data_IF_576988999470
#
_entry.id   IF_576988999470
#
_cell.length_a   1.000
_cell.length_b   1.000
_cell.length_c   1.000
_cell.angle_alpha   90.00
_cell.angle_beta   90.00
_cell.angle_gamma   90.00
#
_symmetry.space_group_name_H-M   'P 1'
#
loop_
_entity.id
_entity.type
_entity.pdbx_description
1 polymer ?
#
# COMPACT_ATOMS: atom_id res chain seq x y z
N UNK A 1 -8.45 -24.77 -19.92
CA UNK A 1 -7.93 -23.16 -20.21
C UNK A 1 -6.71 -23.07 -19.65
N UNK A 2 -5.28 -23.33 -20.43
CA UNK A 2 -3.75 -23.01 -19.82
C UNK A 2 -3.59 -21.84 -19.53
N UNK A 3 -2.57 -21.89 -18.27
CA UNK A 3 -2.40 -20.72 -17.62
C UNK A 3 -1.47 -19.70 -18.11
N UNK A 4 -1.13 -19.74 -19.69
CA UNK A 4 -0.29 -19.14 -20.57
C UNK A 4 -1.53 -18.45 -21.68
N UNK A 5 -2.38 -18.50 -21.47
CA UNK A 5 -2.93 -18.19 -22.52
C UNK A 5 -4.53 -17.84 -22.13
N UNK A 6 -4.37 -17.28 -20.49
CA UNK A 6 -5.15 -16.50 -19.85
C UNK A 6 -4.45 -15.72 -18.91
N UNK A 7 -2.95 -15.12 -19.37
CA UNK A 7 -2.34 -14.25 -19.07
C UNK A 7 -2.16 -14.47 -17.79
N UNK A 8 -2.07 -15.57 -16.83
CA UNK A 8 -2.41 -15.65 -15.37
C UNK A 8 -0.64 -15.71 -15.18
N UNK A 9 0.46 -16.48 -15.56
CA UNK A 9 1.74 -16.28 -15.61
C UNK A 9 2.46 -14.80 -15.70
N UNK A 10 1.81 -14.29 -16.27
CA UNK A 10 2.32 -12.85 -16.24
C UNK A 10 1.62 -11.77 -15.18
N UNK A 11 0.83 -12.31 -14.41
CA UNK A 11 -0.02 -11.19 -13.30
C UNK A 11 0.48 -10.89 -12.68
N UNK A 12 1.28 -11.59 -11.46
CA UNK A 12 2.29 -11.13 -10.85
C UNK A 12 3.70 -10.19 -11.07
N UNK A 13 4.32 -10.47 -12.61
CA UNK A 13 4.97 -9.98 -13.39
C UNK A 13 4.60 -8.59 -13.18
N UNK A 14 3.46 -7.81 -13.52
CA UNK A 14 2.79 -6.56 -13.83
C UNK A 14 2.54 -6.19 -13.00
N UNK A 15 2.05 -6.98 -12.08
CA UNK A 15 1.69 -6.03 -10.71
C UNK A 15 3.20 -5.28 -10.19
N UNK A 16 4.02 -5.94 -10.07
CA UNK A 16 5.44 -5.77 -9.65
C UNK A 16 6.15 -4.68 -10.72
N UNK A 17 5.70 -4.81 -11.83
CA UNK A 17 6.15 -3.22 -12.79
C UNK A 17 5.00 -2.03 -12.66
N UNK A 18 3.92 -2.59 -11.88
CA UNK A 18 3.72 -1.41 -11.96
C UNK A 18 3.68 -0.41 -10.23
N UNK A 19 3.83 -1.56 -9.26
CA UNK A 19 4.53 -1.11 -7.79
C UNK A 19 6.02 -0.10 -8.13
N UNK A 20 6.16 -0.72 -9.16
CA UNK A 20 7.76 -0.23 -9.71
C UNK A 20 7.41 1.53 -10.04
N UNK A 21 6.37 1.71 -10.55
CA UNK A 21 5.96 3.36 -11.11
C UNK A 21 5.40 3.44 -9.89
N UNK A 22 4.25 3.36 -8.99
CA UNK A 22 4.17 4.10 -7.40
C UNK A 22 5.31 4.24 -6.67
N UNK A 23 6.66 3.61 -6.67
CA UNK A 23 7.72 3.55 -6.10
C UNK A 23 8.30 5.23 -6.47
N UNK A 24 8.59 5.41 -8.15
CA UNK A 24 8.80 6.44 -9.37
C UNK A 24 7.88 7.53 -8.67
N UNK A 25 6.96 7.48 -8.51
CA UNK A 25 5.89 8.55 -8.30
C UNK A 25 6.16 9.09 -7.09
N UNK A 26 6.51 8.39 -6.09
CA UNK A 26 6.22 8.60 -4.65
C UNK A 26 7.83 9.20 -4.67
N UNK A 27 8.79 8.91 -5.26
CA UNK A 27 10.68 9.19 -5.23
C UNK A 27 10.32 10.73 -5.58
N UNK A 28 9.82 10.96 -6.46
CA UNK A 28 9.25 11.90 -7.77
C UNK A 28 8.78 13.19 -6.65
N UNK A 29 7.92 12.78 -6.33
CA UNK A 29 6.68 13.59 -5.42
C UNK A 29 7.48 14.39 -3.68
N UNK A 30 8.02 13.24 -3.42
CA UNK A 30 9.08 13.51 -2.22
C UNK A 30 9.90 14.46 -2.32
N UNK A 31 10.61 14.36 -3.18
CA UNK A 31 11.88 15.15 -3.80
C UNK A 31 11.48 16.35 -3.93
N UNK A 32 10.32 16.53 -5.21
CA UNK A 32 9.56 17.75 -5.23
C UNK A 32 9.37 18.66 -4.44
N UNK A 33 8.19 18.06 -3.11
CA UNK A 33 7.98 18.79 -1.71
C UNK A 33 9.27 19.27 -1.16
N UNK A 34 10.19 18.47 -0.96
CA UNK A 34 11.19 18.92 -0.78
C UNK A 34 12.03 20.00 -0.82
N UNK A 35 12.33 20.06 -2.37
CA UNK A 35 13.00 21.27 -3.38
C UNK A 35 12.03 22.85 -2.74
N UNK A 36 10.54 22.66 -2.93
CA UNK A 36 9.67 23.37 -2.60
C UNK A 36 9.81 24.21 -1.46
N UNK A 37 9.89 22.94 0.04
CA UNK A 37 10.11 23.35 1.04
C UNK A 37 11.70 24.24 1.11
N UNK A 38 12.84 23.76 0.36
CA UNK A 38 13.73 24.44 0.43
C UNK A 38 13.73 25.96 0.00
N UNK A 39 13.48 25.99 -1.11
CA UNK A 39 12.92 27.32 -1.74
C UNK A 39 11.65 28.03 -1.04
N UNK A 40 11.09 27.89 -0.36
CA UNK A 40 10.32 28.76 0.21
C UNK A 40 11.19 29.13 1.21
N UNK A 41 12.12 28.44 2.08
CA UNK A 41 12.87 28.71 3.27
C UNK A 41 13.98 29.84 2.80
N UNK A 42 14.63 29.71 1.50
CA UNK A 42 15.15 31.02 1.23
C UNK A 42 14.98 31.96 1.10
N UNK A 43 13.47 31.77 -0.03
CA UNK A 43 12.70 33.09 -0.14
C UNK A 43 12.30 33.82 1.41
N UNK A 44 12.04 33.64 2.36
CA UNK A 44 11.46 33.55 3.77
C UNK A 44 12.52 34.24 4.12
N UNK A 45 13.91 33.44 4.29
CA UNK A 45 15.04 34.08 4.82
C UNK A 45 15.30 35.50 4.06
N UNK A 46 15.44 35.47 2.51
CA UNK A 46 16.01 36.98 2.29
C UNK A 46 15.20 37.75 2.60
N UNK A 47 13.47 37.65 2.35
CA UNK A 47 12.74 38.44 3.00
C UNK A 47 12.80 39.32 4.21
N UNK A 48 12.53 38.58 5.19
CA UNK A 48 13.13 38.63 6.70
C UNK A 48 13.90 39.71 7.03
N UNK A 49 15.33 39.37 5.79
CA UNK A 49 16.71 40.10 5.83
C UNK A 49 16.18 41.66 5.12
N UNK A 50 14.92 41.68 4.29
CA UNK A 50 15.25 42.99 3.87
C UNK A 50 13.54 43.71 4.23
N UNK A 51 13.09 43.63 5.22
CA UNK A 51 11.60 43.33 5.79
C UNK A 51 11.79 44.21 7.60
N UNK A 52 11.15 45.28 8.05
CA UNK A 52 10.79 45.36 9.32
C UNK A 52 9.12 45.63 9.19
N UNK A 53 8.09 45.27 8.27
CA UNK A 53 6.89 45.99 8.38
C UNK A 53 6.16 44.72 8.91
N UNK A 54 5.12 44.46 9.76
CA UNK A 54 4.64 43.48 10.26
C UNK A 54 3.42 42.78 9.32
N UNK A 55 2.66 41.90 9.70
CA UNK A 55 1.52 41.27 10.23
C UNK A 55 0.43 40.61 9.07
N UNK A 56 0.89 40.94 7.86
CA UNK A 56 -0.36 39.70 6.94
C UNK A 56 0.51 39.43 6.00
N UNK A 57 1.81 39.53 5.95
CA UNK A 57 2.75 38.74 5.37
C UNK A 57 3.56 37.17 5.62
N UNK A 58 3.52 37.56 7.25
CA UNK A 58 3.28 36.52 8.69
C UNK A 58 2.63 35.46 7.88
N UNK A 59 1.40 36.23 8.06
CA UNK A 59 -0.63 34.91 8.54
C UNK A 59 0.13 33.71 7.13
N UNK A 60 0.42 34.74 5.55
CA UNK A 60 0.32 34.08 4.03
C UNK A 60 1.06 33.02 4.50
N UNK A 61 2.99 33.58 4.67
CA UNK A 61 3.78 32.86 4.55
C UNK A 61 3.86 31.30 5.85
N UNK A 62 3.29 31.81 7.15
CA UNK A 62 3.32 30.62 7.85
C UNK A 62 2.32 29.37 7.27
N UNK A 63 1.06 30.05 6.98
CA UNK A 63 0.53 29.10 6.25
C UNK A 63 0.61 27.96 5.11
N UNK A 64 1.50 29.33 4.01
CA UNK A 64 2.06 28.26 2.79
C UNK A 64 3.56 27.65 3.68
N UNK A 65 3.88 27.45 4.58
CA UNK A 65 5.42 26.88 5.50
C UNK A 65 4.24 25.93 5.79
N UNK A 66 3.37 25.93 6.59
CA UNK A 66 2.37 24.90 6.86
C UNK A 66 2.10 23.69 5.69
N UNK A 67 1.74 24.59 4.85
CA UNK A 67 1.00 23.53 3.76
C UNK A 67 2.39 22.87 2.69
N UNK A 68 3.38 23.35 2.56
CA UNK A 68 4.35 22.07 2.57
C UNK A 68 5.12 21.66 3.14
N UNK A 69 5.46 21.68 4.16
CA UNK A 69 6.07 21.29 5.09
C UNK A 69 5.32 19.53 6.04
N UNK A 70 4.12 20.01 6.06
CA UNK A 70 3.21 19.32 7.08
C UNK A 70 2.23 18.62 5.93
N UNK A 71 1.22 19.76 5.63
CA UNK A 71 -0.08 19.14 4.91
C UNK A 71 0.51 18.33 3.82
N UNK A 72 0.75 18.82 2.93
CA UNK A 72 0.81 18.54 1.22
C UNK A 72 1.36 16.88 1.24
N UNK A 73 2.84 16.51 2.00
CA UNK A 73 3.44 15.48 1.79
C UNK A 73 2.68 14.18 2.67
N UNK A 74 2.07 15.01 4.38
CA UNK A 74 1.13 14.29 4.90
C UNK A 74 0.02 13.49 4.03
N UNK A 75 -0.76 14.24 3.22
CA UNK A 75 -1.71 14.26 2.23
C UNK A 75 -1.54 13.15 1.35
N UNK A 76 -0.04 13.06 0.44
CA UNK A 76 0.01 12.24 -0.74
C UNK A 76 0.52 11.45 -0.05
N UNK A 77 1.02 10.85 1.10
CA UNK A 77 1.73 9.41 1.55
C UNK A 77 0.22 8.56 2.15
N UNK A 78 -0.51 9.37 2.80
CA UNK A 78 -2.04 8.44 3.28
C UNK A 78 -2.67 8.63 1.89
N UNK A 79 -3.02 9.35 0.72
CA UNK A 79 -3.19 8.74 -0.53
C UNK A 79 -2.86 8.07 -0.99
N UNK A 80 -1.27 7.90 -0.99
CA UNK A 80 -0.60 7.12 -1.75
C UNK A 80 -0.56 5.37 -1.15
N UNK A 81 -0.64 5.19 0.20
CA UNK A 81 -1.21 3.93 1.24
C UNK A 81 -2.30 3.66 0.22
N UNK A 82 -3.41 4.47 0.31
CA UNK A 82 -4.87 3.88 0.17
C UNK A 82 -4.54 3.57 -1.20
N UNK A 83 -4.48 4.24 -2.06
CA UNK A 83 -4.14 3.52 -3.43
C UNK A 83 -3.25 2.13 -3.45
N UNK A 84 -2.15 2.23 -2.72
CA UNK A 84 -1.46 0.83 -3.27
C UNK A 84 -2.56 -0.50 -2.21
N UNK A 85 -3.01 0.21 -1.27
CA UNK A 85 -3.74 -0.86 -0.89
C UNK A 85 -5.19 -1.56 -1.59
N UNK A 86 -5.54 -0.39 -2.51
CA UNK A 86 -7.02 -0.63 -3.67
C UNK A 86 -6.07 -1.24 -4.53
N UNK A 87 -4.89 -0.80 -5.04
CA UNK A 87 -4.29 -1.63 -6.34
C UNK A 87 -4.19 -3.03 -5.64
N UNK A 88 -3.28 -3.39 -4.37
CA UNK A 88 -3.23 -4.87 -4.09
C UNK A 88 -4.60 -5.41 -4.42
N UNK A 89 -5.44 -5.18 -3.61
CA UNK A 89 -7.02 -5.69 -3.44
C UNK A 89 -7.20 -6.02 -4.64
N UNK A 90 -7.28 -5.47 -5.51
CA UNK A 90 -8.08 -5.33 -7.20
C UNK A 90 -6.90 -6.49 -7.70
N UNK A 91 -5.39 -6.87 -7.45
CA UNK A 91 -4.79 -7.51 -8.30
C UNK A 91 -5.41 -8.88 -7.36
N UNK A 92 -5.33 -8.82 -6.49
CA UNK A 92 -5.55 -10.21 -5.99
C UNK A 92 -6.21 -10.82 -6.30
N UNK A 93 -7.82 -9.97 -6.38
CA UNK A 93 -9.13 -10.36 -7.00
C UNK A 93 -9.30 -10.79 -8.51
N UNK A 94 -8.40 -10.08 -9.62
CA UNK A 94 -8.12 -10.71 -10.65
C UNK A 94 -7.46 -11.91 -11.10
N UNK A 95 -6.80 -12.08 -10.18
CA UNK A 95 -5.47 -13.14 -9.70
C UNK A 95 -6.81 -14.58 -9.46
N UNK A 96 -7.66 -14.28 -8.71
CA UNK A 96 -8.45 -15.14 -8.36
C UNK A 96 -9.67 -15.40 -9.79
N UNK A 97 -9.96 -14.53 -10.23
CA UNK A 97 -10.62 -14.52 -11.07
C UNK A 97 -10.21 -15.53 -12.47
N UNK A 98 -8.91 -15.44 -12.94
CA UNK A 98 -8.12 -15.65 -13.39
C UNK A 98 -7.81 -17.59 -13.31
N UNK A 99 -7.21 -17.88 -12.30
CA UNK A 99 -7.08 -19.11 -11.59
C UNK A 99 -8.92 -19.86 -11.73
N UNK A 100 -9.87 -19.03 -11.37
CA UNK A 100 -11.20 -19.70 -11.26
C UNK A 100 -11.17 -20.00 -12.81
N UNK A 101 -10.87 -19.65 -13.70
CA UNK A 101 -11.64 -19.96 -15.16
C UNK A 101 -10.46 -21.03 -15.80
N UNK A 102 -8.93 -20.78 -15.32
CA UNK A 102 -8.26 -21.99 -15.31
C UNK A 102 -8.62 -23.51 -14.47
N UNK A 103 -9.29 -23.58 -13.61
CA UNK A 103 -9.80 -24.80 -12.73
C UNK A 103 -10.78 -25.28 -12.98
N UNK A 104 -11.52 -24.16 -13.89
CA UNK A 104 -13.47 -24.76 -14.12
C UNK A 104 -14.06 -24.53 -12.43
N UNK A 105 -13.95 -23.61 -11.91
CA UNK A 105 -14.60 -23.41 -10.14
C UNK A 105 -15.22 -23.30 -10.40
N UNK A 106 -16.08 -24.40 -9.67
CA UNK A 106 -17.97 -24.06 -9.59
C UNK A 106 -18.62 -23.17 -8.29
N UNK A 107 -16.98 -22.47 -7.50
CA UNK A 107 -17.18 -21.86 -6.65
C UNK A 107 -16.70 -20.45 -7.39
N UNK A 108 -17.38 -19.27 -7.19
CA UNK A 108 -16.66 -17.48 -7.54
C UNK A 108 -16.27 -17.19 -6.09
N UNK A 109 -15.45 -15.96 -6.81
CA UNK A 109 -14.78 -15.35 -5.35
C UNK A 109 -16.01 -14.44 -5.03
N UNK A 110 -17.28 -14.17 -5.31
CA UNK A 110 -18.62 -13.23 -4.96
C UNK A 110 -19.77 -14.44 -4.07
N UNK A 111 -18.88 -15.60 -3.87
CA UNK A 111 -19.62 -16.58 -3.07
C UNK A 111 -19.32 -16.94 -1.79
N UNK A 112 -17.59 -16.31 -1.83
CA UNK A 112 -17.22 -16.56 -0.32
C UNK A 112 -16.97 -15.04 0.71
N UNK A 113 -17.98 -15.71 1.80
CA UNK A 113 -17.49 -14.67 2.75
C UNK A 113 -16.19 -14.42 3.18
N UNK A 114 -16.11 -13.22 3.13
CA UNK A 114 -14.92 -12.49 3.45
C UNK A 114 -15.16 -10.67 3.15
N UNK A 115 -13.90 -9.75 3.45
CA UNK A 115 -13.27 -8.45 2.86
C UNK A 115 -12.32 -8.17 2.31
N UNK A 116 -12.00 -7.22 1.11
CA UNK A 116 -10.99 -7.55 0.48
C UNK A 116 -9.79 -8.46 0.04
N UNK A 117 -8.90 -8.37 0.60
CA UNK A 117 -7.52 -9.39 0.32
C UNK A 117 -7.93 -10.49 0.96
N UNK A 118 -8.26 -10.56 2.36
CA UNK A 118 -8.83 -11.62 3.43
C UNK A 118 -9.58 -12.86 2.69
N UNK A 119 -10.39 -12.10 1.37
CA UNK A 119 -11.64 -12.90 0.56
C UNK A 119 -10.80 -13.51 -0.41
N UNK A 120 -9.81 -13.07 -0.77
CA UNK A 120 -8.75 -13.87 -1.91
C UNK A 120 -8.04 -14.20 -1.52
N UNK A 121 -7.04 -14.18 -0.70
CA UNK A 121 -6.26 -14.98 0.22
C UNK A 121 -7.26 -16.45 0.70
N UNK A 122 -8.19 -16.14 1.30
CA UNK A 122 -9.26 -17.55 1.20
C UNK A 122 -9.59 -18.43 0.17
N UNK A 123 -9.69 -17.93 -1.04
CA UNK A 123 -9.98 -18.55 -2.08
C UNK A 123 -8.69 -19.28 -2.84
N UNK A 124 -7.61 -18.57 -3.07
CA UNK A 124 -6.50 -19.18 -3.33
C UNK A 124 -5.83 -19.99 -1.98
N UNK A 125 -6.33 -20.31 -1.42
CA UNK A 125 -5.71 -21.29 -0.15
C UNK A 125 -6.53 -22.55 -0.19
N UNK A 126 -7.98 -22.21 -0.69
CA UNK A 126 -9.03 -23.33 -0.37
C UNK A 126 -9.31 -23.60 -1.75
N UNK A 127 -9.37 -22.91 -2.90
CA UNK A 127 -9.51 -23.44 -3.99
C UNK A 127 -8.48 -23.79 -5.43
N UNK A 128 -7.31 -23.02 -4.73
CA UNK A 128 -6.15 -23.12 -5.41
C UNK A 128 -5.23 -24.15 -5.28
N UNK A 129 -4.99 -23.87 -3.60
CA UNK A 129 -4.28 -25.02 -2.98
C UNK A 129 -2.65 -24.00 -2.57
N UNK A 130 -2.95 -22.49 -2.58
CA UNK A 130 -1.45 -21.96 -2.66
C UNK A 130 -1.21 -21.48 -1.34
N UNK A 131 0.00 -21.72 -0.96
CA UNK A 131 0.33 -22.08 0.64
C UNK A 131 0.92 -20.48 0.50
N UNK A 132 -0.15 -19.48 1.62
CA UNK A 132 0.41 -18.13 2.08
C UNK A 132 1.59 -18.86 3.94
N UNK A 133 2.23 -19.85 4.14
CA UNK A 133 3.61 -19.32 4.93
C UNK A 133 4.59 -19.18 4.14
N UNK A 134 4.36 -19.45 2.68
CA UNK A 134 5.76 -18.72 1.92
C UNK A 134 5.64 -17.18 2.23
N UNK A 135 4.68 -16.42 2.01
CA UNK A 135 4.75 -15.30 2.37
C UNK A 135 3.73 -14.72 3.29
N UNK A 136 3.96 -14.98 5.03
CA UNK A 136 3.33 -15.07 6.04
C UNK A 136 3.62 -13.53 6.39
N UNK A 137 5.06 -13.57 6.43
CA UNK A 137 5.57 -12.41 6.61
C UNK A 137 5.20 -10.96 6.29
N UNK A 138 5.46 -10.65 4.81
CA UNK A 138 4.99 -10.18 3.95
C UNK A 138 3.20 -9.80 3.98
N UNK A 139 2.77 -10.98 4.16
CA UNK A 139 0.82 -10.99 5.03
C UNK A 139 1.05 -10.36 6.02
N UNK A 140 1.74 -10.44 6.80
CA UNK A 140 1.46 -10.00 8.75
C UNK A 140 1.38 -8.41 8.11
N UNK A 141 2.33 -7.96 7.46
CA UNK A 141 2.78 -6.48 7.23
C UNK A 141 1.62 -5.98 6.14
N UNK A 142 1.31 -6.66 5.56
CA UNK A 142 -0.28 -6.14 4.32
C UNK A 142 -1.61 -5.80 5.69
N UNK A 143 -1.62 -6.65 6.94
CA UNK A 143 -2.53 -6.51 7.92
C UNK A 143 -2.44 -5.49 8.30
N UNK A 144 -1.38 -4.97 8.93
CA UNK A 144 -0.94 -4.32 9.59
C UNK A 144 -1.27 -3.23 9.09
N UNK A 145 -0.65 -3.11 7.69
CA UNK A 145 -0.66 -1.59 6.95
C UNK A 145 -2.66 -1.65 6.39
N UNK A 146 -3.13 -2.82 6.76
CA UNK A 146 -4.88 -2.24 7.05
C UNK A 146 -5.79 -1.54 7.51
N UNK A 147 -4.98 -1.83 8.76
CA UNK A 147 -4.97 -1.33 9.99
C UNK A 147 -5.20 0.40 10.16
N UNK A 148 -3.77 0.56 9.46
CA UNK A 148 -3.86 2.29 9.01
C UNK A 148 -4.62 2.83 8.16
N UNK A 149 -5.05 2.12 7.04
CA UNK A 149 -5.15 2.85 5.86
C UNK A 149 -6.86 2.44 6.07
N UNK A 150 -7.55 1.76 7.35
CA UNK A 150 -8.47 1.66 7.98
C UNK A 150 -9.11 2.97 8.60
N UNK A 151 -8.11 3.09 9.56
CA UNK A 151 -7.68 4.76 10.23
C UNK A 151 -7.84 5.41 9.81
N UNK A 152 -7.34 6.28 8.76
CA UNK A 152 -7.30 7.22 7.32
C UNK A 152 -8.80 7.22 6.60
N UNK A 153 -9.32 6.14 6.16
CA UNK A 153 -10.42 6.00 5.57
C UNK A 153 -11.39 6.53 6.45
N UNK A 154 -11.45 5.67 7.53
CA UNK A 154 -12.54 6.02 8.50
C UNK A 154 -13.08 6.93 9.42
N UNK A 155 -11.46 7.27 9.58
CA UNK A 155 -11.45 8.03 11.13
C UNK A 155 -10.43 9.61 10.42
N UNK A 156 -10.36 9.77 9.18
CA UNK A 156 -9.53 11.00 8.99
C UNK A 156 -8.24 10.98 9.73
N UNK A 157 -7.87 9.62 9.63
CA UNK A 157 -6.34 9.94 10.53
C UNK A 157 -6.36 9.64 12.18
N UNK A 158 -7.84 10.18 12.78
CA UNK A 158 -7.79 10.17 13.76
C UNK A 158 -7.47 8.95 14.62
N UNK A 159 -6.74 8.55 15.79
CA UNK A 159 -6.72 7.46 16.29
C UNK A 159 -7.18 7.07 17.53
N UNK A 160 -7.95 6.26 17.28
CA UNK A 160 -8.84 5.83 18.04
C UNK A 160 -8.27 5.56 19.66
N UNK A 161 -9.38 6.43 20.67
CA UNK A 161 -9.13 6.77 22.23
C UNK A 161 -8.97 5.51 22.81
N UNK A 162 -9.52 4.41 22.48
CA UNK A 162 -9.93 2.83 23.24
C UNK A 162 -8.09 2.62 22.63
N UNK A 163 -7.42 2.12 23.82
CA UNK A 163 -6.52 1.61 24.31
C UNK A 163 -5.90 0.16 23.36
N UNK A 164 -7.21 -0.48 23.70
CA UNK A 164 -7.23 -2.10 23.01
C UNK A 164 -7.60 -2.11 21.58
N UNK A 165 -7.30 -1.21 21.11
CA UNK A 165 -7.64 -1.31 19.63
C UNK A 165 -5.85 -1.37 18.69
N UNK A 166 -6.20 -2.98 17.96
CA UNK A 166 -5.29 -3.30 17.51
C UNK A 166 -4.27 -2.59 16.78
N UNK A 167 -4.62 -1.24 16.16
CA UNK A 167 -3.97 0.28 15.85
C UNK A 167 -2.76 0.68 16.51
N UNK A 168 -2.85 0.68 17.95
CA UNK A 168 -1.91 0.85 18.93
C UNK A 168 -0.52 -0.19 18.85
N UNK A 169 -0.60 -1.16 18.84
CA UNK A 169 0.06 -2.12 18.49
C UNK A 169 1.14 -1.97 17.16
N UNK A 170 -0.37 -1.76 16.07
CA UNK A 170 0.57 -1.62 15.26
C UNK A 170 1.26 0.03 15.31
N UNK A 171 1.40 0.57 15.76
CA UNK A 171 1.80 2.10 15.73
C UNK A 171 3.24 2.28 16.79
N UNK A 172 3.38 1.19 17.77
CA UNK A 172 4.54 0.71 18.13
C UNK A 172 5.19 0.04 17.78
N UNK A 173 4.89 -0.48 16.60
CA UNK A 173 5.66 -1.54 16.23
C UNK A 173 6.76 -1.41 14.42
N UNK A 174 5.93 0.14 14.36
CA UNK A 174 6.34 1.02 13.19
C UNK A 174 6.85 2.12 13.80
N UNK A 175 8.25 2.10 13.52
CA UNK A 175 8.61 3.65 13.98
C UNK A 175 7.89 4.99 13.35
N UNK A 176 7.72 4.56 12.07
CA UNK A 176 7.58 5.27 10.94
C UNK A 176 6.02 5.53 11.08
N UNK A 177 5.60 5.04 11.92
CA UNK A 177 4.00 5.78 12.34
C UNK A 177 4.25 6.29 13.49
N UNK A 178 3.92 8.05 13.23
CA UNK A 178 3.90 8.75 14.39
C UNK A 178 2.51 9.00 14.76
N UNK A 179 2.61 9.46 16.31
CA UNK A 179 1.04 9.71 17.04
C UNK A 179 1.88 11.52 16.76
N UNK A 180 0.61 12.20 15.53
CA UNK A 180 0.95 13.30 15.74
C UNK A 180 0.14 14.80 16.64
N UNK A 181 0.65 15.81 16.91
CA UNK A 181 -0.38 16.98 17.43
C UNK A 181 -2.15 15.73 17.68
N UNK A 182 -2.76 16.76 18.83
CA UNK A 182 -4.32 15.92 18.60
C UNK A 182 -4.86 14.93 18.60
N UNK A 183 -3.59 13.85 18.43
CA UNK A 183 -3.78 12.39 18.45
C UNK A 183 -4.12 12.09 17.39
N UNK A 184 -3.78 12.26 16.11
CA UNK A 184 -3.96 12.34 14.80
C UNK A 184 -2.31 11.40 14.39
N UNK A 185 -2.43 10.27 13.19
CA UNK A 185 -1.69 9.22 12.81
C UNK A 185 -0.79 10.61 11.69
N UNK A 186 0.23 10.35 11.77
CA UNK A 186 1.58 10.75 10.97
C UNK A 186 2.00 9.75 10.04
N UNK A 187 2.42 9.60 8.63
CA UNK A 187 2.83 8.71 8.03
C UNK A 187 4.17 9.30 7.88
N UNK A 188 5.37 8.41 7.60
CA UNK A 188 6.63 9.00 7.09
C UNK A 188 6.56 8.38 5.88
N UNK A 189 7.67 9.19 4.88
CA UNK A 189 8.18 8.70 3.55
C UNK A 189 8.56 7.13 3.42
N UNK A 190 9.14 7.27 4.47
CA UNK A 190 9.85 5.70 4.07
C UNK A 190 8.79 4.45 4.45
N UNK A 191 7.69 4.43 5.32
CA UNK A 191 6.72 3.34 5.16
C UNK A 191 5.96 3.10 4.25
N UNK A 192 6.09 4.30 2.82
CA UNK A 192 5.55 3.68 1.68
C UNK A 192 6.62 3.10 0.85
N UNK A 193 7.53 3.55 0.95
CA UNK A 193 8.95 2.45 0.37
C UNK A 193 8.87 1.29 0.88
N UNK A 194 9.08 1.11 2.58
CA UNK A 194 8.67 -0.44 3.06
C UNK A 194 7.67 -1.40 2.79
N UNK A 195 6.75 -0.50 2.55
CA UNK A 195 5.08 -1.36 2.31
C UNK A 195 5.14 -1.79 0.31
N UNK A 196 5.70 -0.75 -0.70
CA UNK A 196 6.30 -1.11 -2.03
C UNK A 196 7.12 -2.52 -1.79
N UNK A 197 8.15 -2.14 -1.08
CA UNK A 197 8.83 -3.40 -1.42
C UNK A 197 8.54 -4.95 -0.34
N UNK A 198 7.41 -4.32 0.32
CA UNK A 198 6.75 -5.57 0.79
C UNK A 198 5.85 -6.26 -0.11
N UNK A 199 5.39 -5.05 -1.10
CA UNK A 199 4.45 -6.16 -2.20
C UNK A 199 5.46 -6.81 -3.09
N UNK A 200 6.39 -6.12 -3.45
CA UNK A 200 7.02 -6.15 -4.48
C UNK A 200 7.16 -8.29 -3.85
N UNK A 201 7.90 -8.44 -2.53
CA UNK A 201 8.40 -9.36 -2.15
C UNK A 201 7.03 -10.46 -2.22
N UNK A 202 5.87 -9.90 -1.34
CA UNK A 202 4.48 -10.65 -1.44
C UNK A 202 4.21 -11.12 -3.08
N UNK A 203 4.18 -10.10 -4.36
CA UNK A 203 4.08 -10.99 -5.13
C UNK A 203 5.09 -11.43 -5.94
N UNK A 204 6.36 -11.56 -5.57
CA UNK A 204 7.21 -12.72 -5.90
C UNK A 204 7.13 -13.83 -5.39
N UNK A 205 6.63 -14.42 -4.38
CA UNK A 205 6.62 -15.26 -3.92
C UNK A 205 4.93 -16.06 -3.87
N UNK A 206 4.22 -15.05 -4.78
CA UNK A 206 2.68 -15.44 -4.99
C UNK A 206 3.17 -16.12 -6.46
N UNK A 207 3.92 -15.56 -7.21
CA UNK A 207 4.08 -15.95 -8.45
C UNK A 207 4.61 -17.18 -8.19
N UNK A 208 5.49 -17.78 -7.56
CA UNK A 208 6.35 -18.91 -7.01
C UNK A 208 5.69 -19.91 -7.01
N UNK A 209 4.37 -19.71 -6.06
CA UNK A 209 3.37 -20.82 -5.64
C UNK A 209 2.01 -20.85 -6.68
N UNK A 210 1.71 -19.87 -7.35
CA UNK A 210 1.40 -20.11 -9.24
C UNK A 210 1.77 -20.96 -10.14
N UNK A 211 3.14 -21.03 -10.23
CA UNK A 211 3.95 -21.12 -10.79
C UNK A 211 4.06 -23.30 -10.49
N UNK A 212 4.47 -23.21 -9.15
CA UNK A 212 4.29 -24.62 -8.01
C UNK A 212 3.07 -25.12 -8.95
N UNK A 213 1.04 -24.23 -8.88
CA UNK A 213 0.32 -25.02 -9.13
C UNK A 213 0.58 -25.59 -10.29
N UNK A 214 0.73 -24.45 -11.19
CA UNK A 214 0.80 -24.81 -12.94
C UNK A 214 1.76 -26.26 -13.25
N UNK A 215 2.82 -26.14 -12.84
CA UNK A 215 3.60 -27.27 -12.88
C UNK A 215 3.05 -28.74 -12.51
N UNK A 216 2.45 -28.66 -11.38
CA UNK A 216 1.49 -29.67 -10.76
C UNK A 216 0.43 -30.35 -11.66
N UNK A 217 -0.03 -29.25 -12.11
CA UNK A 217 -1.22 -29.63 -13.09
C UNK A 217 -0.59 -30.61 -14.54
N UNK A 218 0.30 -29.78 -15.03
CA UNK A 218 0.73 -30.81 -16.25
C UNK A 218 1.40 -31.70 -16.19
N UNK A 219 1.90 -31.87 -14.79
CA UNK A 219 2.56 -33.71 -14.70
C UNK A 219 1.33 -34.39 -14.40
N UNK A 220 0.01 -33.74 -13.55
CA UNK A 220 -1.12 -34.90 -13.64
C UNK A 220 -1.72 -35.55 -15.39
N UNK A 221 -1.96 -34.35 -15.83
CA UNK A 221 -2.72 -34.27 -17.01
C UNK A 221 -1.65 -35.29 -18.02
N UNK A 222 -0.62 -35.63 -17.61
CA UNK A 222 0.40 -36.53 -18.74
C UNK A 222 0.93 -38.07 -18.24
N UNK A 223 -0.22 -38.70 -17.27
CA UNK A 223 -0.77 -39.63 -16.99
C UNK A 223 -1.84 -40.23 -17.26
N UNK A 224 -2.77 -39.69 -17.59
CA UNK A 224 -3.95 -40.03 -17.93
C UNK A 224 -4.78 -40.44 -19.36
#
# INVERSE_FOLDING_TARGET
>A
MDLFGNGTFFHCHIAKVELMRFRSFHSQTESFWRQQKEELHKDYQSKIQDSLEESHDEISHDYAWEQYQTVTPEFHRESLLISLYNFLEHQMNTLCEKLAVSIDSKIELRDLNGKGVERAKLYLTKMVGIDFNKVEMEWSHIQDINKVRNCIVHNGGKIPSNTSDKLHGVIRKYPKLKKAEAGYLSVESDLIDDFIATLLVFFDGLEKEVDRYGSTKSAGDSLG
#
